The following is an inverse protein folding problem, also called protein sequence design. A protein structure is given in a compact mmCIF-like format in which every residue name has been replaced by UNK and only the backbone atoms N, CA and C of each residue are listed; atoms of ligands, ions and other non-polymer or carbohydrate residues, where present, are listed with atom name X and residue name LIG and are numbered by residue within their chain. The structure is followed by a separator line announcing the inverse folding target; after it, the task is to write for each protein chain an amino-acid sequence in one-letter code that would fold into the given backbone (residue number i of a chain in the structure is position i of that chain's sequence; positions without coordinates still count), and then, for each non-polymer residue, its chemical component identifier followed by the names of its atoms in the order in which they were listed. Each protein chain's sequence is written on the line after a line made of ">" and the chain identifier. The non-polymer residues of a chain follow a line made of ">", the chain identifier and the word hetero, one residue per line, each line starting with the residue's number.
data_IF_030094124957
#
_entry.id   IF_030094124957
#
_cell.length_a   1.000
_cell.length_b   1.000
_cell.length_c   1.000
_cell.angle_alpha   90.00
_cell.angle_beta   90.00
_cell.angle_gamma   90.00
#
_symmetry.space_group_name_H-M   'P 1'
#
loop_
_entity.id
_entity.type
_entity.pdbx_description
1 polymer ?
#
# COMPACT_ATOMS: atom_id res chain seq x y z
N UNK A 1 8.92 9.29 3.80
CA UNK A 1 9.67 9.03 3.21
C UNK A 1 9.58 8.78 1.68
N UNK A 2 9.53 7.35 1.57
CA UNK A 2 9.63 6.69 0.54
C UNK A 2 8.26 6.30 -0.51
N UNK A 3 7.25 5.73 0.83
CA UNK A 3 5.83 5.55 0.15
C UNK A 3 5.10 6.30 0.92
N UNK A 4 5.11 7.80 -0.50
CA UNK A 4 3.60 8.62 -0.33
C UNK A 4 1.94 8.07 -0.45
N UNK A 5 2.06 7.39 -0.88
CA UNK A 5 0.57 6.89 -1.47
C UNK A 5 0.20 5.88 -0.19
N UNK A 6 1.04 5.00 0.24
CA UNK A 6 0.90 4.52 1.31
C UNK A 6 0.43 4.86 2.73
N UNK A 7 1.28 6.34 3.04
CA UNK A 7 0.64 7.06 3.90
C UNK A 7 -0.64 7.29 3.68
N UNK A 8 -1.17 7.96 2.86
CA UNK A 8 -2.56 8.53 2.72
C UNK A 8 -3.61 7.41 2.53
N UNK A 9 -2.72 6.04 2.08
CA UNK A 9 -4.32 5.22 2.35
C UNK A 9 -4.08 4.82 3.95
N UNK A 10 -3.12 4.59 4.64
CA UNK A 10 -2.73 4.10 6.32
C UNK A 10 -3.85 5.33 6.83
N UNK A 11 -3.70 6.51 6.86
CA UNK A 11 -4.68 7.96 7.18
C UNK A 11 -5.69 7.65 6.61
N UNK A 12 -6.49 7.40 5.71
CA UNK A 12 -7.85 7.08 5.64
C UNK A 12 -8.50 6.17 6.32
N UNK A 13 -7.89 4.78 6.39
CA UNK A 13 -8.37 3.56 7.18
C UNK A 13 -8.65 4.35 8.51
N UNK A 14 -7.04 4.86 9.03
CA UNK A 14 -7.40 5.70 10.68
C UNK A 14 -8.45 6.18 10.50
N UNK A 15 -8.70 7.40 9.51
CA UNK A 15 -10.16 8.18 9.55
C UNK A 15 -11.36 7.64 9.62
N UNK A 16 -10.96 6.73 8.88
CA UNK A 16 -12.44 5.66 9.27
C UNK A 16 -12.48 4.49 10.34
N UNK A 17 -11.42 5.05 11.44
CA UNK A 17 -11.55 4.03 12.88
C UNK A 17 -11.50 2.23 12.93
N UNK A 18 -10.27 2.34 11.85
CA UNK A 18 -9.85 0.80 11.56
C UNK A 18 -8.93 0.95 12.78
N UNK A 19 -9.08 -0.87 13.53
CA UNK A 19 -8.03 -0.85 14.34
C UNK A 19 -6.44 -0.98 13.63
N UNK A 20 -5.09 -0.01 14.22
CA UNK A 20 -3.96 -0.26 14.16
C UNK A 20 -3.60 -1.37 13.42
N UNK A 21 -3.49 -2.68 13.81
CA UNK A 21 -3.68 -4.25 13.52
C UNK A 21 -3.84 -3.93 12.04
N UNK A 22 -5.28 -3.53 11.82
CA UNK A 22 -6.06 -4.02 10.99
C UNK A 22 -5.01 -2.89 9.68
N UNK A 23 -4.53 -1.81 10.31
CA UNK A 23 -3.93 -1.23 9.08
C UNK A 23 -2.49 -1.10 8.69
N UNK A 24 -2.10 -2.17 9.27
CA UNK A 24 -1.26 -2.57 8.82
C UNK A 24 -1.00 -3.93 7.99
N UNK A 25 -1.59 -4.57 8.39
CA UNK A 25 -2.30 -5.99 7.41
C UNK A 25 -3.02 -5.21 5.89
N UNK A 26 -3.40 -4.66 5.98
CA UNK A 26 -4.17 -3.88 4.45
C UNK A 26 -2.64 -3.08 3.89
N UNK A 27 -2.13 -2.25 4.75
CA UNK A 27 -0.87 -1.86 3.90
C UNK A 27 0.36 -2.99 3.33
N UNK A 28 0.38 -3.92 4.19
CA UNK A 28 1.36 -5.22 3.57
C UNK A 28 0.42 -6.23 2.60
N UNK A 29 -0.15 -6.17 2.76
CA UNK A 29 -1.38 -6.48 1.66
C UNK A 29 -1.14 -6.19 0.20
N UNK A 30 -1.23 -5.06 0.45
CA UNK A 30 -1.15 -3.75 -0.86
C UNK A 30 0.15 -4.31 -1.37
N UNK A 31 1.45 -3.88 -0.45
CA UNK A 31 2.73 -4.08 -0.96
C UNK A 31 2.50 -4.98 -1.63
N UNK A 32 2.40 -6.55 -1.25
CA UNK A 32 2.70 -7.59 -1.36
C UNK A 32 2.37 -8.02 -3.20
N UNK A 33 0.89 -7.33 -3.15
CA UNK A 33 -0.11 -7.16 -4.85
C UNK A 33 0.86 -6.26 -5.43
N UNK A 34 1.98 -5.22 -5.27
CA UNK A 34 2.76 -4.24 -6.24
C UNK A 34 3.40 -5.12 -6.38
N UNK A 35 4.57 -5.94 -5.39
CA UNK A 35 5.70 -6.62 -5.84
C UNK A 35 5.11 -7.54 -6.89
N UNK A 36 4.43 -8.40 -6.40
CA UNK A 36 3.57 -9.40 -7.69
C UNK A 36 2.89 -8.21 -9.06
N UNK A 37 2.58 -7.55 -9.07
CA UNK A 37 2.31 -7.05 -10.38
C UNK A 37 3.59 -6.08 -11.24
N UNK A 38 4.45 -6.21 -10.30
CA UNK A 38 6.10 -5.82 -10.69
C UNK A 38 6.59 -6.75 -11.68
N UNK A 39 6.66 -7.77 -11.28
CA UNK A 39 7.62 -9.32 -11.52
C UNK A 39 6.40 -9.96 -12.70
N UNK A 40 4.78 -9.93 -12.28
CA UNK A 40 3.79 -10.67 -13.48
C UNK A 40 3.87 -9.51 -14.69
N UNK A 41 4.14 -8.39 -14.88
CA UNK A 41 3.91 -7.68 -15.94
C UNK A 41 5.33 -6.99 -16.62
N UNK A 42 6.48 -7.11 -15.65
CA UNK A 42 7.90 -6.99 -15.94
C UNK A 42 7.80 -5.67 -16.14
N UNK A 43 6.84 -4.26 -15.68
CA UNK A 43 6.68 -3.11 -15.26
C UNK A 43 7.97 -3.05 -14.34
N UNK A 44 8.75 -1.33 -14.62
CA UNK A 44 9.08 -1.31 -13.29
C UNK A 44 7.98 -0.34 -12.18
N UNK A 45 8.16 -0.38 -10.57
CA UNK A 45 7.57 0.14 -9.70
C UNK A 45 6.71 1.47 -10.04
N UNK A 46 5.91 1.99 -10.36
CA UNK A 46 4.80 2.99 -11.01
C UNK A 46 4.34 3.51 -9.18
N UNK A 47 5.25 4.60 -8.80
CA UNK A 47 4.67 4.92 -7.06
C UNK A 47 3.33 5.79 -7.19
N UNK A 48 2.85 6.20 -8.52
CA UNK A 48 1.54 6.62 -8.75
C UNK A 48 0.38 5.83 -8.84
N UNK A 49 0.54 4.31 -8.64
CA UNK A 49 -0.43 3.50 -8.76
C UNK A 49 -0.43 2.93 -7.04
N UNK A 50 0.44 3.25 -6.04
CA UNK A 50 0.98 2.26 -4.86
C UNK A 50 -0.24 3.05 -3.93
#
# INVERSE_FOLDING_TARGET
>A
KYNAPLRHFASRLRAAGKPKMSIVCAIMRKLIHIAFGVLKHQKPFNPSLA
#
